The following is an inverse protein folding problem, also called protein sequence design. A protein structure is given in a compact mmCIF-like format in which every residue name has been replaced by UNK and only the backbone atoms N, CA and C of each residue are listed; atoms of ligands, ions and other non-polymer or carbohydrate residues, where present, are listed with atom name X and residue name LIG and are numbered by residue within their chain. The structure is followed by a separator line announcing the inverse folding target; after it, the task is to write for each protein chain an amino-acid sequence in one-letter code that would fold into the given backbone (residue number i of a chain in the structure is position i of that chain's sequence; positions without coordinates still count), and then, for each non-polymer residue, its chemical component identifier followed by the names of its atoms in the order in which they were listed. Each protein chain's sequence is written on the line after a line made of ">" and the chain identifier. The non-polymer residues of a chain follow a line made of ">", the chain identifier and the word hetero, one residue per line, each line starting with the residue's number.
data_IF_173744954726
#
_entry.id   IF_173744954726
#
_cell.length_a   1.000
_cell.length_b   1.000
_cell.length_c   1.000
_cell.angle_alpha   90.00
_cell.angle_beta   90.00
_cell.angle_gamma   90.00
#
_symmetry.space_group_name_H-M   'P 1'
#
loop_
_entity.id
_entity.type
_entity.pdbx_description
1 polymer ?
#
# COMPACT_ATOMS: atom_id res chain seq x y z
N UNK A 1 29.89 -28.64 -66.66
CA UNK A 1 28.84 -27.68 -66.68
C UNK A 1 29.23 -26.85 -64.99
N UNK A 2 29.92 -25.58 -65.34
CA UNK A 2 30.50 -24.61 -64.56
C UNK A 2 29.22 -23.68 -63.85
N UNK A 3 28.82 -24.03 -62.67
CA UNK A 3 27.87 -22.70 -62.07
C UNK A 3 28.35 -21.30 -61.78
N UNK A 4 27.99 -20.26 -62.94
CA UNK A 4 28.43 -19.09 -62.62
C UNK A 4 28.68 -18.53 -61.17
N UNK A 5 29.63 -18.41 -60.41
CA UNK A 5 30.32 -18.09 -59.02
C UNK A 5 29.45 -16.04 -59.32
N UNK A 6 28.54 -15.92 -60.06
CA UNK A 6 28.38 -14.29 -60.55
C UNK A 6 28.14 -13.37 -59.02
N UNK A 7 29.27 -12.04 -59.17
CA UNK A 7 29.23 -10.97 -58.72
C UNK A 7 28.93 -10.87 -57.03
N UNK A 8 29.83 -11.77 -56.58
CA UNK A 8 29.75 -11.05 -54.81
C UNK A 8 30.83 -10.13 -54.54
N UNK A 9 31.73 -9.59 -55.55
CA UNK A 9 32.39 -8.69 -55.52
C UNK A 9 32.11 -7.24 -55.36
N UNK A 10 30.80 -7.29 -55.82
CA UNK A 10 30.53 -5.85 -56.04
C UNK A 10 29.07 -5.36 -55.09
N UNK A 11 28.68 -6.37 -54.39
CA UNK A 11 27.99 -6.11 -53.69
C UNK A 11 28.61 -6.34 -51.83
N UNK A 12 29.52 -6.67 -51.98
CA UNK A 12 30.44 -6.96 -50.31
C UNK A 12 30.67 -5.58 -49.79
N UNK A 13 30.94 -4.67 -51.23
CA UNK A 13 30.98 -3.56 -50.44
C UNK A 13 29.95 -2.48 -50.15
N UNK A 14 28.55 -2.71 -50.39
CA UNK A 14 27.20 -1.90 -50.28
C UNK A 14 26.96 -2.29 -48.79
N UNK A 15 27.13 -1.25 -48.38
CA UNK A 15 26.39 -1.25 -47.08
C UNK A 15 25.02 -1.80 -46.31
N UNK A 16 25.05 -2.37 -45.95
CA UNK A 16 23.47 -2.77 -45.39
C UNK A 16 22.61 -2.00 -45.04
N UNK A 17 21.74 -1.24 -46.08
CA UNK A 17 20.29 -0.27 -45.57
C UNK A 17 19.42 -0.85 -44.73
N UNK A 18 19.72 -1.44 -43.59
CA UNK A 18 18.97 -1.92 -42.11
C UNK A 18 19.06 -0.82 -41.97
N UNK A 19 17.57 -0.30 -41.02
CA UNK A 19 16.98 0.34 -40.38
C UNK A 19 17.86 0.69 -38.69
N UNK A 20 18.23 -0.42 -38.36
CA UNK A 20 19.09 -0.58 -37.18
C UNK A 20 20.53 0.30 -37.77
N UNK A 21 21.37 -0.24 -38.83
CA UNK A 21 22.65 0.66 -38.81
C UNK A 21 22.35 2.05 -39.61
N UNK A 22 21.27 2.30 -40.04
CA UNK A 22 21.03 3.68 -40.13
C UNK A 22 20.42 4.55 -38.87
N UNK A 23 20.32 3.80 -37.69
CA UNK A 23 19.56 4.54 -36.74
C UNK A 23 18.06 5.32 -37.17
N UNK A 24 17.51 4.33 -37.95
CA UNK A 24 16.15 4.93 -38.08
C UNK A 24 14.61 3.90 -37.67
N UNK A 25 15.37 3.24 -36.22
CA UNK A 25 14.12 2.88 -35.90
C UNK A 25 13.58 3.97 -35.17
N UNK A 26 12.13 3.36 -35.64
CA UNK A 26 10.48 4.01 -34.85
C UNK A 26 11.13 4.28 -33.31
N UNK A 27 11.56 5.53 -32.87
CA UNK A 27 11.59 5.94 -31.92
C UNK A 27 10.49 6.42 -31.26
N UNK A 28 9.92 6.10 -30.35
CA UNK A 28 8.91 6.86 -29.41
C UNK A 28 9.80 8.45 -28.64
N UNK A 29 9.27 9.35 -29.12
CA UNK A 29 10.05 10.46 -28.74
C UNK A 29 8.77 11.56 -27.90
N UNK A 30 9.01 10.99 -26.52
CA UNK A 30 8.13 11.88 -26.37
C UNK A 30 8.41 13.72 -25.41
N UNK A 31 7.92 14.77 -25.78
CA UNK A 31 7.97 15.63 -25.82
C UNK A 31 7.20 16.47 -24.63
N UNK A 32 8.20 16.79 -23.74
CA UNK A 32 7.77 17.39 -22.49
C UNK A 32 7.53 18.52 -22.66
N UNK A 33 6.03 19.16 -23.03
CA UNK A 33 5.56 20.78 -23.28
C UNK A 33 4.45 20.28 -21.98
N UNK A 34 4.99 21.54 -21.49
CA UNK A 34 3.84 21.92 -20.76
C UNK A 34 2.26 21.36 -20.36
N UNK A 35 1.59 21.66 -21.89
CA UNK A 35 0.78 21.26 -21.60
C UNK A 35 -0.06 20.22 -21.85
N UNK A 36 0.85 18.94 -22.02
CA UNK A 36 0.85 17.73 -21.40
C UNK A 36 1.41 17.55 -20.20
N UNK A 37 2.46 17.88 -19.12
CA UNK A 37 2.40 17.55 -18.27
C UNK A 37 2.12 18.08 -17.26
N UNK A 38 1.30 19.45 -17.29
CA UNK A 38 0.59 19.90 -15.94
C UNK A 38 -0.64 18.89 -15.84
N UNK A 39 -1.73 18.58 -16.73
CA UNK A 39 -2.60 17.99 -16.58
C UNK A 39 -2.24 16.72 -15.98
N UNK A 40 -0.92 16.01 -16.36
CA UNK A 40 -1.23 14.57 -15.96
C UNK A 40 -0.37 14.75 -14.33
N UNK A 41 0.51 15.85 -14.26
CA UNK A 41 1.22 15.84 -12.70
C UNK A 41 -0.40 16.08 -11.91
N UNK A 42 -1.66 16.83 -12.27
CA UNK A 42 -2.64 16.98 -11.68
C UNK A 42 -3.87 15.97 -11.72
N UNK A 43 -3.94 15.03 -12.26
CA UNK A 43 -4.12 13.28 -12.12
C UNK A 43 -3.88 12.81 -11.27
N UNK A 44 -2.01 12.60 -11.55
CA UNK A 44 -1.43 11.90 -9.91
C UNK A 44 -1.62 12.51 -8.69
N UNK A 45 -1.46 13.98 -9.03
CA UNK A 45 -1.93 14.42 -7.39
C UNK A 45 -3.22 14.06 -6.68
N UNK A 46 -4.20 13.83 -7.40
CA UNK A 46 -5.58 14.14 -7.19
C UNK A 46 -5.90 12.27 -7.23
N UNK A 47 -5.39 11.45 -7.88
CA UNK A 47 -5.55 10.07 -7.72
C UNK A 47 -4.47 9.76 -6.44
N UNK A 48 -3.56 10.23 -6.13
CA UNK A 48 -2.99 9.79 -4.69
C UNK A 48 -3.40 9.86 -2.92
N UNK A 49 -4.00 11.53 -3.30
CA UNK A 49 -5.01 11.92 -2.31
C UNK A 49 -5.94 11.33 -2.35
N UNK A 50 -6.72 10.89 -3.13
CA UNK A 50 -7.90 10.27 -3.05
C UNK A 50 -8.32 9.23 -2.62
N UNK A 51 -6.93 7.79 -3.06
CA UNK A 51 -6.29 6.71 -2.92
C UNK A 51 -5.76 6.66 -1.10
N UNK A 52 -4.98 8.12 -0.82
CA UNK A 52 -4.44 8.25 0.53
C UNK A 52 -5.71 8.26 1.48
N UNK A 53 -6.96 8.80 1.21
CA UNK A 53 -8.19 9.24 1.85
C UNK A 53 -8.86 8.29 2.32
N UNK A 54 -9.06 6.85 1.52
CA UNK A 54 -9.67 5.87 0.88
C UNK A 54 -9.19 4.94 1.83
N UNK A 55 -7.72 5.08 2.12
CA UNK A 55 -6.62 4.16 2.88
C UNK A 55 -6.80 4.42 4.28
N UNK A 56 -6.77 5.58 4.51
CA UNK A 56 -7.15 6.13 6.16
C UNK A 56 -8.37 5.94 6.62
N UNK A 57 -9.17 5.43 5.68
CA UNK A 57 -10.74 5.08 6.11
C UNK A 57 -10.82 3.98 6.32
N UNK A 58 -10.20 2.95 5.12
CA UNK A 58 -10.30 1.33 5.94
C UNK A 58 -9.16 0.92 7.04
N UNK A 59 -8.12 2.05 7.53
CA UNK A 59 -7.56 1.75 9.18
C UNK A 59 -8.01 1.96 10.20
N UNK A 60 -9.14 3.14 9.73
CA UNK A 60 -9.81 3.50 10.68
C UNK A 60 -11.04 2.76 11.33
N UNK A 61 -11.24 1.66 10.24
CA UNK A 61 -12.59 1.00 10.24
C UNK A 61 -11.74 -0.60 10.92
N UNK A 62 -10.72 -0.45 11.04
CA UNK A 62 -9.72 -1.79 11.64
C UNK A 62 -9.42 -1.32 12.92
N UNK A 63 -9.89 -3.15 13.78
CA UNK A 63 -9.32 -2.57 15.39
C UNK A 63 -8.28 -3.88 15.54
N UNK A 64 -7.43 -3.27 16.30
CA UNK A 64 -6.54 -4.30 16.78
C UNK A 64 -6.45 -4.72 18.17
N UNK A 65 -6.56 -5.77 19.02
CA UNK A 65 -6.65 -6.00 19.88
C UNK A 65 -4.93 -6.30 20.38
N UNK A 66 -4.38 -5.33 21.31
CA UNK A 66 -3.07 -6.32 21.99
C UNK A 66 -2.75 -6.99 22.94
N UNK A 67 -2.41 -7.68 23.57
CA UNK A 67 -2.21 -8.54 25.01
C UNK A 67 -0.77 -8.80 24.97
N UNK A 68 -0.22 -8.20 25.89
CA UNK A 68 1.03 -8.79 26.52
C UNK A 68 1.05 -9.34 27.26
N UNK A 69 1.52 -10.76 27.52
CA UNK A 69 1.64 -11.73 28.49
C UNK A 69 3.40 -12.40 28.91
N UNK A 70 4.02 -11.78 28.55
CA UNK A 70 5.36 -11.75 28.69
C UNK A 70 5.71 -12.04 30.10
N UNK A 71 5.22 -11.90 31.21
CA UNK A 71 5.52 -12.21 32.82
C UNK A 71 4.25 -12.83 33.24
N UNK A 72 3.12 -13.12 32.30
CA UNK A 72 1.99 -14.11 32.65
C UNK A 72 2.41 -15.74 32.31
N UNK A 73 2.47 -16.70 33.59
CA UNK A 73 2.17 -18.03 33.08
C UNK A 73 1.44 -18.58 32.37
N UNK A 74 0.79 -19.55 33.04
CA UNK A 74 -0.77 -19.83 32.67
C UNK A 74 -1.45 -19.07 32.94
N UNK A 75 -2.56 -18.28 32.38
CA UNK A 75 -3.13 -17.02 32.25
C UNK A 75 -4.56 -17.10 31.53
N UNK A 76 -5.99 -16.79 32.15
CA UNK A 76 -6.60 -16.68 31.48
C UNK A 76 -7.14 -15.03 31.49
N UNK A 77 -7.44 -15.00 30.25
CA UNK A 77 -7.36 -12.96 29.79
C UNK A 77 -8.38 -13.13 29.18
N UNK A 78 -9.74 -12.58 30.06
CA UNK A 78 -10.86 -11.97 29.49
C UNK A 78 -11.29 -10.48 29.04
N UNK A 79 -11.77 -10.73 27.81
CA UNK A 79 -11.99 -9.36 27.36
C UNK A 79 -13.57 -9.47 26.86
N UNK A 80 -14.27 -8.10 27.07
CA UNK A 80 -15.53 -7.75 27.07
C UNK A 80 -15.61 -6.82 25.96
N UNK A 81 -15.98 -7.32 24.57
CA UNK A 81 -15.64 -6.56 23.18
C UNK A 81 -17.10 -5.25 23.19
N UNK A 82 -17.55 -4.66 23.98
CA UNK A 82 -18.38 -3.50 24.46
C UNK A 82 -18.03 -2.96 26.03
N UNK A 83 -18.02 -2.18 26.06
CA UNK A 83 -17.68 -1.29 27.49
C UNK A 83 -19.75 -0.85 27.66
N UNK A 84 -20.43 -1.72 28.47
CA UNK A 84 -21.22 -1.02 30.05
C UNK A 84 -21.20 -2.14 30.39
N UNK A 85 -21.18 -1.73 32.05
CA UNK A 85 -20.79 -2.36 33.17
C UNK A 85 -21.76 -3.60 33.34
N UNK A 86 -22.15 -4.45 33.02
CA UNK A 86 -23.12 -5.65 33.75
C UNK A 86 -22.08 -6.45 34.47
N UNK A 87 -23.65 -6.68 36.03
CA UNK A 87 -22.36 -7.25 37.25
C UNK A 87 -22.16 -8.54 37.03
N UNK A 88 -21.51 -9.35 38.09
CA UNK A 88 -21.06 -10.73 38.39
C UNK A 88 -21.74 -11.31 37.91
N UNK A 89 -21.68 -12.80 37.06
CA UNK A 89 -22.77 -13.85 37.18
C UNK A 89 -22.84 -14.94 37.84
N UNK A 90 -23.36 -14.67 39.13
CA UNK A 90 -23.59 -16.11 39.88
C UNK A 90 -23.56 -17.16 38.85
N UNK A 91 -23.26 -18.14 39.81
CA UNK A 91 -23.05 -19.30 38.44
C UNK A 91 -24.21 -20.53 38.18
N UNK A 92 -24.39 -20.11 36.74
CA UNK A 92 -25.27 -21.37 36.92
C UNK A 92 -25.12 -21.87 35.28
N UNK A 93 -24.28 -23.34 34.96
CA UNK A 93 -24.09 -23.76 33.92
C UNK A 93 -25.54 -24.71 33.62
N UNK A 94 -25.50 -24.41 32.66
CA UNK A 94 -26.77 -25.30 31.22
C UNK A 94 -26.12 -25.79 30.17
N UNK A 95 -25.62 -27.20 30.26
CA UNK A 95 -25.10 -28.26 29.08
C UNK A 95 -26.14 -27.79 27.88
N UNK A 96 -25.24 -27.63 26.63
CA UNK A 96 -25.74 -28.14 25.10
C UNK A 96 -24.86 -27.52 24.01
N UNK A 97 -23.81 -28.53 23.70
CA UNK A 97 -22.63 -28.64 22.76
C UNK A 97 -22.97 -28.49 21.50
N UNK A 98 -23.95 -27.68 20.92
CA UNK A 98 -24.04 -27.51 19.50
C UNK A 98 -22.56 -26.67 19.04
N UNK A 99 -22.20 -27.17 18.07
CA UNK A 99 -21.25 -27.02 17.47
C UNK A 99 -21.36 -25.81 16.81
N UNK A 100 -20.43 -24.67 16.84
CA UNK A 100 -20.60 -23.16 16.17
C UNK A 100 -20.21 -23.28 15.01
N UNK A 101 -21.36 -22.99 14.09
CA UNK A 101 -20.85 -22.64 12.81
C UNK A 101 -19.47 -21.55 12.50
N UNK A 102 -19.15 -22.16 11.68
CA UNK A 102 -17.70 -20.67 11.76
C UNK A 102 -17.96 -19.48 11.73
N UNK A 103 -17.56 -18.14 12.23
CA UNK A 103 -17.96 -17.30 12.83
C UNK A 103 -17.56 -16.36 11.17
N UNK A 104 -18.40 -16.68 10.16
CA UNK A 104 -18.15 -16.25 8.66
C UNK A 104 -17.98 -14.95 8.63
N UNK A 105 -19.21 -14.07 9.48
CA UNK A 105 -19.30 -12.80 10.17
C UNK A 105 -18.64 -11.89 11.05
N UNK A 106 -17.34 -12.92 11.65
CA UNK A 106 -16.36 -12.27 12.49
C UNK A 106 -16.81 -12.16 14.06
N UNK A 107 -16.31 -12.54 14.90
CA UNK A 107 -16.50 -12.28 16.57
C UNK A 107 -17.89 -11.56 17.07
N UNK A 108 -18.95 -12.16 17.44
CA UNK A 108 -19.92 -11.21 17.88
C UNK A 108 -19.45 -10.41 19.22
N UNK A 109 -20.47 -9.37 19.36
CA UNK A 109 -20.15 -8.92 20.58
C UNK A 109 -20.25 -9.89 21.70
N UNK A 110 -19.25 -9.88 22.94
CA UNK A 110 -19.52 -10.49 23.68
C UNK A 110 -18.29 -10.58 24.77
N UNK A 111 -17.87 -11.59 25.78
CA UNK A 111 -16.93 -12.14 26.79
C UNK A 111 -16.31 -12.85 26.15
N UNK A 112 -14.81 -12.78 25.51
CA UNK A 112 -14.05 -13.98 25.31
C UNK A 112 -12.89 -13.97 25.80
N UNK A 113 -12.58 -15.62 26.21
CA UNK A 113 -11.20 -15.54 27.25
C UNK A 113 -10.39 -16.09 26.35
N UNK A 114 -8.90 -15.87 26.10
CA UNK A 114 -7.63 -16.27 26.00
C UNK A 114 -7.08 -16.93 27.13
N UNK A 115 -7.07 -18.46 26.99
CA UNK A 115 -6.55 -19.19 27.58
C UNK A 115 -5.12 -19.81 27.26
N UNK A 116 -4.39 -19.11 27.61
CA UNK A 116 -2.92 -18.87 27.25
C UNK A 116 -1.98 -20.22 28.09
N UNK A 117 -1.98 -21.88 27.42
CA UNK A 117 -0.91 -22.33 28.15
C UNK A 117 -0.01 -22.44 27.97
N UNK A 118 0.87 -21.82 29.21
CA UNK A 118 2.64 -21.88 28.73
C UNK A 118 2.99 -22.88 28.87
N UNK A 119 3.85 -23.80 27.83
CA UNK A 119 4.47 -24.74 28.60
C UNK A 119 6.18 -24.78 28.29
N UNK A 120 6.72 -24.65 29.25
CA UNK A 120 8.15 -23.48 29.82
C UNK A 120 9.12 -24.30 28.70
N UNK A 121 9.23 -23.23 27.39
CA UNK A 121 9.93 -22.84 27.18
C UNK A 121 11.03 -21.43 27.24
N UNK A 122 11.56 -22.07 28.52
CA UNK A 122 12.77 -20.97 29.24
C UNK A 122 13.60 -21.55 28.32
N UNK A 123 14.14 -20.84 27.47
CA UNK A 123 15.31 -20.57 26.77
C UNK A 123 16.32 -20.57 27.68
N UNK A 124 17.37 -20.60 28.77
CA UNK A 124 18.41 -20.28 29.39
C UNK A 124 18.94 -19.15 28.77
N UNK A 125 19.24 -18.03 29.50
CA UNK A 125 19.45 -17.15 28.80
C UNK A 125 18.74 -15.31 29.16
N UNK A 126 19.43 -14.77 29.60
CA UNK A 126 18.65 -13.47 30.15
C UNK A 126 18.34 -12.20 28.60
N UNK A 127 18.08 -13.09 27.90
CA UNK A 127 16.69 -12.21 26.45
C UNK A 127 15.98 -12.34 27.04
N UNK A 128 15.34 -10.87 27.45
CA UNK A 128 13.80 -10.27 27.78
C UNK A 128 13.29 -10.27 26.49
N UNK A 129 13.05 -11.30 25.54
CA UNK A 129 11.85 -11.35 24.83
C UNK A 129 10.15 -10.87 25.41
N UNK A 130 9.92 -9.69 24.59
CA UNK A 130 8.28 -9.33 25.06
C UNK A 130 7.41 -10.48 23.94
N UNK A 131 6.46 -10.91 24.33
CA UNK A 131 5.37 -11.88 23.71
C UNK A 131 4.38 -11.09 23.83
N UNK A 132 3.91 -10.90 22.96
CA UNK A 132 2.41 -10.65 22.63
C UNK A 132 1.58 -10.97 21.52
N UNK A 133 -0.07 -11.46 22.37
CA UNK A 133 -0.95 -12.07 20.97
C UNK A 133 -1.78 -10.66 20.66
N UNK A 134 -1.85 -10.47 18.90
CA UNK A 134 -2.39 -9.47 18.55
C UNK A 134 -3.29 -10.05 17.47
N UNK A 135 -4.78 -9.98 18.12
CA UNK A 135 -5.84 -9.95 17.22
C UNK A 135 -6.24 -9.01 16.39
N UNK A 136 -5.98 -8.82 15.16
CA UNK A 136 -7.08 -7.65 14.28
C UNK A 136 -7.88 -8.15 13.04
N UNK A 137 -8.48 -7.33 12.66
CA UNK A 137 -9.65 -7.56 11.79
C UNK A 137 -8.53 -7.29 10.69
N UNK A 138 -8.75 -8.23 9.40
CA UNK A 138 -8.24 -7.86 7.94
C UNK A 138 -8.84 -7.02 7.24
N UNK A 139 -8.38 -6.04 6.72
CA UNK A 139 -9.10 -5.15 5.80
C UNK A 139 -8.22 -5.33 4.51
N UNK A 140 -8.74 -5.42 3.25
CA UNK A 140 -8.43 -5.61 2.15
C UNK A 140 -6.72 -5.56 1.70
N UNK A 141 -6.00 -3.82 2.37
CA UNK A 141 -5.00 -4.29 2.44
C UNK A 141 -4.09 -4.33 3.33
N UNK A 142 -4.44 -5.42 4.50
CA UNK A 142 -3.85 -6.13 5.64
C UNK A 142 -4.05 -5.25 6.92
N UNK A 143 -3.67 -5.66 7.80
CA UNK A 143 -3.77 -4.72 8.93
C UNK A 143 -3.34 -3.65 9.49
N UNK A 144 -3.85 -3.04 10.70
CA UNK A 144 -3.72 -1.78 10.54
C UNK A 144 -2.63 -1.03 11.09
N UNK A 145 -2.36 -0.20 10.06
CA UNK A 145 -1.14 0.22 9.38
C UNK A 145 -1.52 1.93 8.51
N UNK A 146 -0.74 2.77 9.50
CA UNK A 146 -0.79 4.11 9.57
C UNK A 146 -0.09 4.59 8.41
N UNK A 147 1.36 3.94 8.31
CA UNK A 147 2.01 4.82 7.57
C UNK A 147 1.84 4.70 6.29
N UNK A 148 1.47 4.05 5.52
CA UNK A 148 0.81 3.59 4.06
C UNK A 148 0.12 5.00 3.49
N UNK A 149 -0.95 5.14 3.92
CA UNK A 149 -2.16 6.10 4.09
C UNK A 149 -1.30 7.71 4.38
N UNK A 150 -0.87 7.91 5.20
CA UNK A 150 0.04 9.07 5.28
C UNK A 150 1.03 9.47 4.45
N UNK A 151 1.83 8.19 3.75
CA UNK A 151 3.01 8.96 2.99
C UNK A 151 2.24 8.98 1.82
N UNK A 152 1.29 8.28 1.36
CA UNK A 152 0.45 8.54 0.00
C UNK A 152 0.26 10.26 0.45
N UNK A 153 -0.86 10.66 1.30
CA UNK A 153 -1.33 12.14 1.98
C UNK A 153 0.22 12.73 1.49
N UNK A 154 1.30 12.68 2.15
CA UNK A 154 2.39 13.52 2.35
C UNK A 154 2.90 13.80 1.04
N UNK A 155 3.04 12.85 0.04
CA UNK A 155 3.15 12.47 -1.03
C UNK A 155 2.75 13.55 -2.10
N UNK A 156 1.08 12.91 -2.19
CA UNK A 156 -0.11 13.73 -2.89
C UNK A 156 -0.02 15.35 -2.86
N UNK A 157 0.23 15.60 -1.49
CA UNK A 157 -0.24 17.11 -1.65
C UNK A 157 1.42 17.96 -1.39
N UNK A 158 2.48 17.49 -1.31
CA UNK A 158 3.55 17.54 -2.23
C UNK A 158 3.93 17.94 -3.74
N UNK A 159 3.55 16.76 -4.30
CA UNK A 159 3.34 17.01 -5.90
C UNK A 159 2.23 17.80 -6.19
N UNK A 160 1.14 18.15 -5.54
CA UNK A 160 -0.04 18.96 -5.67
C UNK A 160 0.62 20.52 -5.34
N UNK A 161 1.50 21.43 -4.37
CA UNK A 161 2.29 22.30 -4.38
C UNK A 161 2.82 22.29 -5.34
N UNK A 162 3.99 21.50 -5.52
CA UNK A 162 4.72 21.79 -6.85
C UNK A 162 3.86 21.65 -8.42
N UNK A 163 3.29 21.19 -8.13
CA UNK A 163 2.01 21.66 -9.51
C UNK A 163 1.66 22.92 -9.28
N UNK A 164 1.12 23.65 -8.47
CA UNK A 164 0.20 24.65 -8.29
C UNK A 164 1.41 26.05 -8.70
N UNK A 165 2.88 25.49 -8.19
CA UNK A 165 4.08 26.65 -8.32
C UNK A 165 4.08 27.03 -9.83
N UNK A 166 4.34 25.40 -10.62
CA UNK A 166 4.70 25.54 -11.87
C UNK A 166 3.65 26.13 -13.07
N UNK A 167 2.38 25.60 -12.38
CA UNK A 167 1.12 26.46 -13.17
C UNK A 167 1.51 27.98 -13.09
N UNK A 168 1.52 29.02 -11.85
CA UNK A 168 1.71 29.54 -11.46
C UNK A 168 2.80 30.30 -12.21
N UNK A 169 4.29 29.93 -12.49
CA UNK A 169 5.17 29.89 -13.16
C UNK A 169 5.04 30.09 -14.78
N UNK A 170 4.46 28.86 -15.18
CA UNK A 170 3.91 29.24 -16.88
C UNK A 170 2.72 30.43 -16.87
N UNK A 171 1.92 30.51 -15.90
CA UNK A 171 0.72 31.73 -16.29
C UNK A 171 1.81 33.11 -16.06
N UNK A 172 2.54 33.55 -15.30
CA UNK A 172 3.81 34.59 -15.09
C UNK A 172 4.49 34.47 -16.22
N UNK A 173 5.25 33.82 -16.71
CA UNK A 173 5.79 33.89 -17.78
C UNK A 173 4.79 34.21 -19.81
N UNK A 174 3.37 33.26 -19.57
CA UNK A 174 2.73 32.98 -20.45
C UNK A 174 2.18 34.50 -20.61
N UNK A 175 1.82 35.75 -19.51
CA UNK A 175 1.37 36.97 -19.31
C UNK A 175 2.84 37.94 -19.48
N UNK A 176 3.63 37.50 -19.10
CA UNK A 176 5.04 38.53 -19.58
C UNK A 176 5.22 38.72 -21.20
N UNK A 177 5.19 37.03 -22.26
CA UNK A 177 5.50 37.32 -23.27
C UNK A 177 4.07 38.04 -24.08
N UNK A 178 2.99 38.34 -23.43
CA UNK A 178 2.26 38.98 -24.35
C UNK A 178 1.90 40.75 -23.67
N UNK A 179 3.05 41.24 -23.05
CA UNK A 179 3.22 42.26 -23.05
C UNK A 179 4.30 42.79 -23.55
N UNK A 180 5.14 41.99 -24.28
CA UNK A 180 5.88 42.44 -25.24
C UNK A 180 5.77 42.20 -26.23
N UNK A 181 4.60 42.26 -27.05
CA UNK A 181 4.42 42.24 -28.90
C UNK A 181 3.52 43.48 -28.86
N UNK A 182 3.23 44.08 -27.32
CA UNK A 182 2.44 45.42 -27.62
C UNK A 182 3.17 46.32 -26.83
#
# INVERSE_FOLDING_TARGET
>A
MGKAKANAGLLARRPDNLAFKHQRLPVWSPMLTAHTILPSFYCMATIRVKLGVCLLATVQNTHELKVDYTHAGSCDKCFETTSWRLPSPTSRSSTGSRAREPFTEGLPTGNYCIHISYTSFSLGGSETGRKEVVLSTVSWFGSQNNFLPVAYLITGCLILLLTVILTAIWWKFGKNRRNMEE
#
